data_IF_656787621110
#
_entry.id   IF_656787621110
#
_cell.length_a   1.000
_cell.length_b   1.000
_cell.length_c   1.000
_cell.angle_alpha   90.00
_cell.angle_beta   90.00
_cell.angle_gamma   90.00
#
_symmetry.space_group_name_H-M   'P 1'
#
loop_
_entity.id
_entity.type
_entity.pdbx_description
1 polymer ?
#
# COMPACT_ATOMS: atom_id res chain seq x y z
N UNK A 1 -29.15 1.63 -39.15
CA UNK A 1 -30.19 1.91 -39.06
C UNK A 1 -31.06 3.41 -38.30
N UNK A 2 -32.40 3.65 -38.93
CA UNK A 2 -32.75 5.08 -38.65
C UNK A 2 -32.64 5.51 -37.13
N UNK A 3 -32.62 4.73 -36.38
CA UNK A 3 -32.63 4.69 -34.81
C UNK A 3 -30.75 4.62 -34.18
N UNK A 4 -29.93 4.42 -35.13
CA UNK A 4 -29.06 3.85 -34.64
C UNK A 4 -28.25 5.58 -33.15
N UNK A 5 -27.85 5.17 -32.70
CA UNK A 5 -26.78 5.61 -31.37
C UNK A 5 -25.55 4.98 -31.17
N UNK A 6 -24.49 5.92 -31.43
CA UNK A 6 -23.39 5.20 -31.48
C UNK A 6 -22.82 4.83 -29.79
N UNK A 7 -22.47 3.67 -29.51
CA UNK A 7 -22.32 3.55 -27.74
C UNK A 7 -23.47 2.72 -27.34
N UNK A 8 -24.47 2.16 -28.22
CA UNK A 8 -25.77 1.50 -27.85
C UNK A 8 -25.01 -0.08 -27.50
N UNK A 9 -25.43 -0.39 -25.99
CA UNK A 9 -25.18 -1.69 -25.49
C UNK A 9 -26.26 -2.76 -25.71
N UNK A 10 -27.40 -2.17 -25.59
CA UNK A 10 -28.82 -2.58 -25.61
C UNK A 10 -29.74 -2.26 -24.83
N UNK A 11 -31.04 -2.47 -24.36
CA UNK A 11 -31.56 -3.42 -23.97
C UNK A 11 -32.42 -4.31 -24.72
N UNK A 12 -33.36 -3.63 -24.38
CA UNK A 12 -35.08 -4.48 -24.77
C UNK A 12 -36.04 -3.28 -24.70
N UNK A 13 -36.73 -3.97 -26.34
CA UNK A 13 -38.28 -2.41 -26.23
C UNK A 13 -39.44 -3.46 -25.74
N UNK A 14 -40.28 -2.65 -25.82
CA UNK A 14 -41.86 -3.46 -25.33
C UNK A 14 -43.18 -2.36 -25.34
N UNK A 15 -43.82 -3.49 -26.00
CA UNK A 15 -44.81 -2.70 -26.58
C UNK A 15 -46.68 -3.29 -25.65
N UNK A 16 -47.29 -2.75 -25.08
CA UNK A 16 -48.40 -3.66 -25.24
C UNK A 16 -49.77 -2.13 -25.41
N UNK A 17 -50.92 -2.41 -25.37
CA UNK A 17 -52.00 -1.37 -25.99
C UNK A 17 -51.89 -0.66 -24.98
N UNK A 18 -52.05 -0.69 -23.13
CA UNK A 18 -52.13 0.25 -22.50
C UNK A 18 -50.60 1.09 -22.17
N UNK A 19 -49.78 0.44 -22.19
CA UNK A 19 -48.66 1.13 -21.96
C UNK A 19 -47.45 1.40 -23.08
N UNK A 20 -47.74 1.52 -23.80
CA UNK A 20 -47.26 2.46 -25.38
C UNK A 20 -46.35 1.52 -25.75
N UNK A 21 -45.61 2.40 -26.35
CA UNK A 21 -44.04 2.29 -26.60
C UNK A 21 -42.88 2.06 -25.54
N UNK A 22 -42.21 0.99 -25.18
CA UNK A 22 -41.56 0.88 -23.77
C UNK A 22 -39.77 0.98 -24.80
N UNK A 23 -39.12 1.05 -23.81
CA UNK A 23 -37.66 0.60 -24.00
C UNK A 23 -36.33 0.92 -22.55
N UNK A 24 -36.37 -0.07 -22.81
CA UNK A 24 -35.13 -0.12 -21.92
C UNK A 24 -34.04 -0.08 -22.63
N UNK A 25 -33.13 1.26 -22.33
CA UNK A 25 -32.00 1.35 -23.47
C UNK A 25 -30.42 1.66 -22.50
N UNK A 26 -29.23 0.75 -23.07
CA UNK A 26 -28.20 1.35 -22.52
C UNK A 26 -27.06 1.93 -23.54
N UNK A 27 -26.45 3.01 -23.04
CA UNK A 27 -25.06 3.27 -23.84
C UNK A 27 -23.83 3.69 -23.34
N UNK A 28 -22.73 3.11 -23.65
CA UNK A 28 -21.39 3.85 -22.91
C UNK A 28 -20.45 4.49 -24.23
N UNK A 29 -20.35 5.59 -23.20
CA UNK A 29 -19.82 6.40 -23.80
C UNK A 29 -18.58 7.54 -22.90
N UNK A 30 -17.44 7.77 -23.32
CA UNK A 30 -16.13 8.88 -22.24
C UNK A 30 -16.36 7.48 -21.25
N UNK A 31 -15.81 6.80 -21.05
CA UNK A 31 -15.50 5.91 -19.73
C UNK A 31 -16.50 5.34 -18.72
N UNK A 32 -17.71 5.87 -19.35
CA UNK A 32 -18.86 5.38 -18.44
C UNK A 32 -20.33 4.82 -19.19
N UNK A 33 -21.14 4.32 -18.54
CA UNK A 33 -22.53 4.21 -19.11
C UNK A 33 -23.73 4.26 -18.64
N UNK A 34 -24.32 4.89 -19.59
CA UNK A 34 -26.12 5.56 -19.04
C UNK A 34 -27.01 4.62 -19.35
N UNK A 35 -28.12 3.97 -18.34
CA UNK A 35 -29.36 3.31 -18.59
C UNK A 35 -29.96 4.52 -18.51
N UNK A 36 -31.78 4.17 -19.64
CA UNK A 36 -32.88 4.71 -19.66
C UNK A 36 -33.85 3.84 -19.66
N UNK A 37 -34.86 4.23 -19.45
CA UNK A 37 -36.09 4.06 -19.23
C UNK A 37 -36.90 4.66 -19.51
N UNK A 38 -37.31 4.53 -21.06
CA UNK A 38 -38.85 5.14 -21.73
C UNK A 38 -40.23 4.48 -21.48
N UNK A 39 -40.98 5.38 -20.84
CA UNK A 39 -42.39 4.46 -20.96
C UNK A 39 -43.42 5.53 -21.63
N UNK A 40 -44.92 4.33 -22.26
CA UNK A 40 -45.40 5.41 -23.28
C UNK A 40 -45.21 6.38 -24.23
N UNK A 41 -44.21 5.87 -24.62
CA UNK A 41 -43.77 6.27 -25.84
C UNK A 41 -44.70 6.45 -27.03
N UNK A 42 -45.28 7.27 -28.23
CA UNK A 42 -46.06 7.27 -29.10
C UNK A 42 -45.44 7.16 -30.51
N UNK A 43 -46.07 7.06 -31.52
CA UNK A 43 -45.54 6.99 -32.99
C UNK A 43 -45.99 8.55 -33.41
N UNK A 44 -44.52 9.09 -33.81
CA UNK A 44 -45.00 10.37 -34.76
C UNK A 44 -45.84 10.39 -35.80
N UNK A 45 -46.42 11.37 -36.20
CA UNK A 45 -46.78 11.55 -37.92
C UNK A 45 -46.19 10.88 -38.61
N UNK A 46 -44.75 11.00 -38.47
CA UNK A 46 -43.83 10.73 -39.74
C UNK A 46 -43.17 8.77 -39.40
N UNK A 47 -44.15 8.38 -38.73
CA UNK A 47 -44.07 7.08 -38.69
C UNK A 47 -42.80 6.90 -37.55
N UNK A 48 -42.36 7.78 -36.61
CA UNK A 48 -41.03 7.38 -36.08
C UNK A 48 -41.74 7.20 -34.44
N UNK A 49 -40.82 6.37 -33.78
CA UNK A 49 -41.28 5.88 -32.65
C UNK A 49 -40.51 6.59 -31.81
N UNK A 50 -41.59 8.09 -30.62
CA UNK A 50 -40.88 8.72 -29.90
C UNK A 50 -39.72 8.11 -28.59
N UNK A 51 -39.98 6.67 -27.98
CA UNK A 51 -39.15 6.06 -27.32
C UNK A 51 -38.28 5.89 -27.97
N UNK A 52 -37.47 6.06 -28.99
CA UNK A 52 -36.06 6.30 -29.56
C UNK A 52 -35.41 7.70 -29.82
N UNK A 53 -36.52 8.11 -29.71
CA UNK A 53 -35.93 9.86 -30.05
C UNK A 53 -35.68 10.28 -28.46
N UNK A 54 -36.65 10.00 -27.60
CA UNK A 54 -36.56 10.15 -25.88
C UNK A 54 -34.89 9.71 -25.85
N UNK A 55 -35.03 8.46 -26.00
CA UNK A 55 -33.29 7.86 -25.67
C UNK A 55 -32.39 8.42 -26.34
N UNK A 56 -32.66 9.01 -27.63
CA UNK A 56 -31.17 9.72 -27.61
C UNK A 56 -31.28 11.24 -27.71
N UNK A 57 -32.13 11.66 -27.07
CA UNK A 57 -32.42 13.63 -26.38
C UNK A 57 -31.68 13.01 -24.91
N UNK A 58 -31.88 12.29 -24.31
CA UNK A 58 -31.71 11.90 -22.90
C UNK A 58 -30.19 11.65 -22.86
N UNK A 59 -29.67 10.40 -23.77
CA UNK A 59 -28.26 10.10 -23.99
C UNK A 59 -27.28 11.50 -24.35
N UNK A 60 -28.15 12.05 -25.16
CA UNK A 60 -27.06 13.45 -25.39
C UNK A 60 -26.64 13.89 -24.30
N UNK A 61 -28.35 14.51 -23.39
CA UNK A 61 -27.88 15.13 -22.41
C UNK A 61 -27.25 14.67 -21.45
N UNK A 62 -26.99 13.24 -20.78
CA UNK A 62 -26.29 12.47 -20.29
C UNK A 62 -24.52 12.82 -20.49
N UNK A 63 -24.26 12.27 -21.56
CA UNK A 63 -23.24 12.01 -22.38
C UNK A 63 -22.67 13.94 -22.47
N UNK A 64 -23.39 15.03 -22.81
CA UNK A 64 -22.94 16.36 -23.32
C UNK A 64 -22.72 16.85 -21.70
N UNK A 65 -23.67 16.67 -20.55
CA UNK A 65 -23.66 17.45 -19.79
C UNK A 65 -22.68 16.46 -18.41
N UNK A 66 -23.11 15.46 -18.50
CA UNK A 66 -21.84 14.48 -17.19
C UNK A 66 -20.93 14.08 -18.09
N UNK A 67 -19.42 13.60 -16.65
CA UNK A 67 -18.48 13.16 -16.88
C UNK A 67 -18.06 12.13 -15.88
N UNK A 68 -16.60 11.37 -16.01
CA UNK A 68 -16.31 11.06 -15.03
C UNK A 68 -14.76 11.93 -14.30
N UNK A 69 -14.79 12.39 -13.57
CA UNK A 69 -13.74 13.20 -12.96
C UNK A 69 -12.63 12.39 -12.34
N UNK A 70 -11.28 12.68 -12.31
CA UNK A 70 -10.60 12.03 -11.22
C UNK A 70 -10.18 12.88 -10.63
N UNK A 71 -10.24 12.77 -9.12
CA UNK A 71 -9.47 13.24 -7.78
C UNK A 71 -8.44 13.52 -7.73
N UNK A 72 -8.17 12.12 -7.42
CA UNK A 72 -6.63 11.70 -6.84
C UNK A 72 -6.13 10.31 -8.09
N UNK A 73 -4.88 10.43 -8.88
CA UNK A 73 -4.24 9.36 -9.22
C UNK A 73 -3.57 8.02 -8.34
N UNK A 74 -4.18 7.41 -8.74
CA UNK A 74 -3.27 5.83 -8.01
C UNK A 74 -1.75 6.65 -8.12
N UNK A 75 -1.40 5.94 -6.98
CA UNK A 75 0.37 6.34 -6.56
C UNK A 75 0.60 8.05 -6.76
N UNK A 76 -0.36 8.35 -6.81
CA UNK A 76 -0.12 10.27 -6.73
C UNK A 76 0.33 10.14 -5.17
N UNK A 77 1.36 11.37 -5.02
CA UNK A 77 2.07 11.59 -3.74
C UNK A 77 0.67 13.05 -3.26
N UNK A 78 0.58 12.29 -1.84
CA UNK A 78 -0.43 13.57 -1.16
C UNK A 78 0.06 14.56 -0.73
N UNK A 79 1.33 13.98 0.27
CA UNK A 79 1.70 14.62 1.37
C UNK A 79 2.81 14.01 1.54
N UNK A 80 4.26 15.01 2.67
CA UNK A 80 5.36 14.02 3.28
C UNK A 80 4.68 14.12 4.69
N UNK A 81 5.35 12.72 5.30
CA UNK A 81 5.02 13.28 7.01
C UNK A 81 6.49 12.38 7.69
N UNK A 82 6.21 13.07 9.03
CA UNK A 82 7.59 12.25 9.49
C UNK A 82 7.29 10.97 10.11
N UNK A 83 8.26 10.34 10.19
CA UNK A 83 7.57 9.07 10.98
C UNK A 83 8.76 8.95 12.58
N UNK A 84 8.08 8.73 13.26
CA UNK A 84 8.55 8.34 15.09
C UNK A 84 8.96 7.13 14.92
N UNK A 85 10.40 7.15 15.86
CA UNK A 85 11.38 6.32 15.92
C UNK A 85 12.08 5.52 14.30
N UNK A 86 12.24 6.31 13.53
CA UNK A 86 12.96 6.46 11.93
C UNK A 86 14.26 6.17 12.03
N UNK A 87 15.34 5.60 11.35
CA UNK A 87 16.47 6.39 11.29
C UNK A 87 16.57 8.20 10.59
N UNK A 88 17.44 8.55 10.50
CA UNK A 88 17.14 9.97 9.62
C UNK A 88 16.98 9.60 8.12
N UNK A 89 17.55 8.60 8.03
CA UNK A 89 17.76 8.26 6.40
C UNK A 89 16.13 8.17 5.69
N UNK A 90 15.04 7.18 6.54
CA UNK A 90 13.84 6.90 6.47
C UNK A 90 12.56 7.72 7.02
N UNK A 91 13.05 8.58 7.81
CA UNK A 91 12.16 9.62 9.06
C UNK A 91 11.00 10.40 8.19
N UNK A 92 11.28 10.76 6.71
CA UNK A 92 10.93 11.65 6.26
C UNK A 92 9.94 10.24 5.49
N UNK A 93 8.66 10.23 5.09
CA UNK A 93 7.52 9.23 4.63
C UNK A 93 6.63 9.90 3.40
N UNK A 94 7.15 9.61 1.94
CA UNK A 94 5.81 9.83 1.29
C UNK A 94 4.32 9.39 1.38
N UNK A 95 3.53 9.77 1.50
CA UNK A 95 1.98 9.19 1.60
C UNK A 95 1.25 9.15 0.33
N UNK A 96 1.56 8.06 -0.35
CA UNK A 96 0.78 8.06 -1.88
C UNK A 96 -0.73 7.42 -1.52
N UNK A 97 -1.82 8.02 -2.68
CA UNK A 97 -3.28 7.16 -2.89
C UNK A 97 -2.90 5.83 -3.73
N UNK A 98 -3.73 4.81 -2.25
CA UNK A 98 -3.85 4.01 -3.19
C UNK A 98 -4.26 3.12 -4.40
N UNK A 99 -5.57 3.91 -4.73
CA UNK A 99 -6.58 3.79 -5.88
C UNK A 99 -6.70 4.66 -6.52
N UNK A 100 -7.31 5.08 -7.63
CA UNK A 100 -7.65 6.22 -8.47
C UNK A 100 -8.56 6.55 -7.65
N UNK A 101 -9.38 7.88 -7.07
CA UNK A 101 -10.51 8.45 -6.62
C UNK A 101 -11.33 9.05 -7.46
N UNK A 102 -12.35 8.66 -8.40
CA UNK A 102 -13.23 9.18 -9.88
C UNK A 102 -14.85 9.05 -9.07
N UNK A 103 -15.08 10.37 -9.77
CA UNK A 103 -16.46 10.86 -9.61
C UNK A 103 -17.06 10.87 -10.27
N UNK A 104 -18.63 10.56 -10.69
CA UNK A 104 -19.58 11.14 -11.74
C UNK A 104 -20.41 12.36 -11.01
N UNK A 105 -19.82 13.29 -12.02
CA UNK A 105 -20.00 14.73 -11.85
C UNK A 105 -20.58 15.20 -13.03
N UNK A 106 -20.98 17.01 -12.95
CA UNK A 106 -21.27 17.76 -13.92
C UNK A 106 -19.99 17.72 -14.71
N UNK A 107 -20.13 18.04 -15.75
CA UNK A 107 -18.75 18.79 -16.70
C UNK A 107 -18.03 20.09 -16.08
N UNK A 108 -18.86 21.05 -15.53
CA UNK A 108 -18.74 22.33 -15.25
C UNK A 108 -18.55 22.27 -13.87
N UNK A 109 -18.69 21.10 -13.04
CA UNK A 109 -17.69 21.32 -11.61
C UNK A 109 -16.48 21.63 -11.65
N UNK A 110 -15.96 22.49 -10.93
CA UNK A 110 -14.74 22.49 -10.77
C UNK A 110 -14.06 21.65 -9.09
N UNK A 111 -13.38 21.20 -9.66
CA UNK A 111 -12.97 19.58 -8.93
C UNK A 111 -11.94 20.28 -7.89
N UNK A 112 -11.61 21.33 -8.06
CA UNK A 112 -10.42 22.36 -6.66
C UNK A 112 -11.31 22.84 -5.93
N UNK A 113 -12.59 22.87 -5.95
CA UNK A 113 -13.39 23.06 -4.77
C UNK A 113 -14.09 21.93 -3.78
N UNK A 114 -13.56 20.67 -4.57
CA UNK A 114 -13.85 19.79 -3.59
C UNK A 114 -12.64 19.66 -2.31
N UNK A 115 -12.91 19.80 -1.03
CA UNK A 115 -11.95 19.74 0.11
C UNK A 115 -12.34 18.30 0.85
N UNK A 116 -11.14 17.65 0.56
CA UNK A 116 -10.91 15.71 1.18
C UNK A 116 -10.77 15.83 2.27
N UNK A 117 -11.49 14.84 2.92
CA UNK A 117 -11.01 14.53 4.83
C UNK A 117 -9.71 14.02 4.49
N UNK A 118 -8.89 14.01 5.16
CA UNK A 118 -7.26 13.42 5.07
C UNK A 118 -7.27 12.66 6.99
N UNK A 119 -7.30 11.29 6.88
CA UNK A 119 -6.98 10.90 8.24
C UNK A 119 -6.07 9.96 8.03
N UNK A 120 -4.70 10.73 8.35
CA UNK A 120 -3.74 10.25 8.64
C UNK A 120 -3.14 9.57 9.74
N UNK A 121 -2.86 8.38 10.39
CA UNK A 121 -2.76 8.24 11.72
C UNK A 121 -1.31 9.06 12.26
N UNK A 122 -1.73 9.86 13.42
CA UNK A 122 -1.55 11.20 14.17
C UNK A 122 0.44 10.87 14.55
N UNK A 123 0.29 9.83 14.87
CA UNK A 123 1.83 9.01 14.95
C UNK A 123 2.78 7.76 14.41
N UNK A 124 2.61 8.20 13.43
CA UNK A 124 3.21 7.37 12.56
C UNK A 124 4.66 6.71 13.29
N UNK A 125 4.63 5.23 13.53
CA UNK A 125 5.76 4.75 14.60
C UNK A 125 6.71 3.76 13.23
N UNK A 126 8.44 3.97 13.61
CA UNK A 126 8.76 2.98 12.50
C UNK A 126 8.88 1.51 13.17
N UNK A 127 8.73 0.34 12.43
CA UNK A 127 9.34 0.35 11.15
C UNK A 127 7.97 0.17 10.60
N UNK A 128 7.64 0.78 9.35
CA UNK A 128 6.91 0.58 8.49
C UNK A 128 7.26 -0.43 7.41
N UNK A 129 6.39 -1.02 6.41
CA UNK A 129 6.75 -1.53 5.38
C UNK A 129 6.35 -1.08 4.07
N UNK A 130 6.71 -0.59 3.02
CA UNK A 130 5.90 -0.49 1.76
C UNK A 130 4.61 -0.69 1.51
N UNK A 131 4.03 -0.22 1.04
CA UNK A 131 2.53 -0.16 0.63
C UNK A 131 1.73 -0.16 2.07
N UNK A 132 2.43 -0.30 3.38
CA UNK A 132 1.62 -0.26 4.52
C UNK A 132 0.47 1.14 3.87
N UNK A 133 -0.85 0.43 5.01
CA UNK A 133 -1.81 1.69 4.85
C UNK A 133 -1.58 2.39 5.85
N UNK A 134 -1.08 3.62 5.59
CA UNK A 134 -1.07 4.69 6.81
C UNK A 134 -2.20 5.44 7.18
N UNK A 135 -3.22 5.69 6.66
CA UNK A 135 -4.57 6.46 6.53
C UNK A 135 -5.40 6.17 5.59
N UNK A 136 -6.18 7.21 5.76
CA UNK A 136 -7.31 7.00 4.11
C UNK A 136 -7.59 9.02 3.75
N UNK A 137 -8.15 8.98 2.69
CA UNK A 137 -8.60 9.94 2.00
C UNK A 137 -10.31 9.62 1.93
N UNK A 138 -10.74 10.46 1.90
CA UNK A 138 -12.62 10.54 1.70
C UNK A 138 -13.08 11.69 1.16
N UNK A 139 -13.43 12.30 0.24
CA UNK A 139 -14.27 13.21 -0.53
C UNK A 139 -15.50 12.84 -0.52
N UNK A 140 -16.52 13.95 0.18
CA UNK A 140 -17.84 13.89 0.27
C UNK A 140 -18.35 14.73 -1.35
N UNK A 141 -19.32 14.17 -1.66
CA UNK A 141 -19.62 14.35 -3.37
C UNK A 141 -21.38 14.04 -3.41
N UNK A 142 -22.63 15.07 -3.39
CA UNK A 142 -23.89 14.72 -3.67
C UNK A 142 -24.19 13.47 -3.14
N UNK A 143 -24.15 13.47 -1.54
CA UNK A 143 -24.82 12.81 -0.38
C UNK A 143 -23.71 11.52 -0.68
N UNK A 144 -22.65 11.22 -1.29
CA UNK A 144 -22.12 9.96 -1.21
C UNK A 144 -20.21 10.05 -1.16
N UNK A 145 -19.66 9.42 -0.47
CA UNK A 145 -18.74 9.05 0.24
C UNK A 145 -17.54 8.17 -1.38
N UNK A 146 -16.40 9.10 -1.69
CA UNK A 146 -15.51 8.48 -2.37
C UNK A 146 -14.11 8.59 -1.79
N UNK A 147 -13.63 7.13 -1.57
CA UNK A 147 -12.37 7.39 -0.65
C UNK A 147 -11.72 6.52 -1.09
N UNK A 148 -10.32 6.59 -0.85
CA UNK A 148 -9.36 5.61 -1.27
C UNK A 148 -7.80 5.52 0.38
N UNK A 149 -7.14 4.32 0.52
CA UNK A 149 -6.49 3.82 1.30
C UNK A 149 -5.21 5.40 1.16
N UNK A 150 -4.41 5.42 2.21
CA UNK A 150 -3.02 5.74 2.13
C UNK A 150 -2.40 5.26 2.37
N UNK A 151 -1.37 4.77 1.62
CA UNK A 151 -0.14 3.78 1.37
C UNK A 151 1.27 4.60 1.49
N UNK A 152 2.30 4.02 2.28
CA UNK A 152 3.36 4.22 2.48
C UNK A 152 4.53 4.02 0.90
N UNK A 153 5.57 5.14 0.60
CA UNK A 153 5.62 4.74 -0.99
C UNK A 153 7.04 4.19 -0.60
N UNK A 154 7.64 4.06 0.55
CA UNK A 154 8.92 3.36 0.42
C UNK A 154 8.43 3.10 1.99
N UNK A 155 9.61 1.60 2.22
CA UNK A 155 9.95 1.70 3.61
C UNK A 155 10.42 2.32 4.89
N UNK A 156 10.10 2.12 6.00
CA UNK A 156 10.61 2.71 7.14
C UNK A 156 11.03 2.21 8.37
N UNK A 157 12.52 2.63 8.31
CA UNK A 157 13.53 1.70 9.34
C UNK A 157 13.48 1.78 10.43
N UNK A 158 12.72 1.26 11.41
CA UNK A 158 13.61 1.75 12.82
C UNK A 158 14.88 2.20 13.42
N UNK A 159 15.06 3.60 14.07
CA UNK A 159 15.88 3.70 14.46
C UNK A 159 16.17 2.96 16.06
N UNK A 160 17.37 1.59 15.85
CA UNK A 160 17.46 0.74 16.75
C UNK A 160 18.53 1.14 17.50
N UNK A 161 18.65 1.33 18.68
CA UNK A 161 19.85 1.46 20.17
C UNK A 161 20.09 -1.06 20.08
N UNK A 162 19.09 -1.63 19.22
CA UNK A 162 19.91 -2.80 19.61
C UNK A 162 21.32 -3.31 18.21
N UNK A 163 20.88 -2.78 17.13
CA UNK A 163 22.19 -2.91 15.81
C UNK A 163 23.47 -2.62 16.50
N UNK A 164 23.10 -1.11 17.14
CA UNK A 164 24.74 -0.85 18.24
C UNK A 164 24.66 -1.67 18.95
N UNK A 165 24.08 -1.79 19.87
CA UNK A 165 24.26 -2.96 21.00
C UNK A 165 24.84 -4.40 20.99
N UNK A 166 24.23 -4.71 19.66
CA UNK A 166 24.90 -6.11 19.08
C UNK A 166 26.23 -6.01 18.00
N UNK A 167 26.52 -4.57 17.55
CA UNK A 167 27.93 -4.14 17.34
C UNK A 167 28.88 -3.67 18.38
N UNK A 168 28.61 -3.10 19.07
CA UNK A 168 29.27 -3.35 20.30
C UNK A 168 29.83 -4.15 21.31
N UNK A 169 28.48 -5.41 21.59
CA UNK A 169 28.72 -6.90 21.53
C UNK A 169 30.10 -8.17 21.23
N UNK A 170 29.56 -7.34 19.88
CA UNK A 170 31.00 -8.21 18.88
C UNK A 170 32.10 -7.48 19.12
N UNK A 171 32.64 -6.32 18.97
CA UNK A 171 33.85 -5.89 19.43
C UNK A 171 34.46 -6.42 20.74
N UNK A 172 33.30 -6.60 21.88
CA UNK A 172 33.76 -6.90 22.82
C UNK A 172 34.60 -8.70 22.99
N UNK A 173 33.53 -9.05 22.20
CA UNK A 173 34.03 -10.26 22.17
C UNK A 173 35.25 -10.76 21.39
N UNK A 174 35.87 -9.81 20.08
CA UNK A 174 36.52 -9.93 19.22
C UNK A 174 37.83 -9.31 20.55
N UNK A 175 37.73 -8.54 21.15
CA UNK A 175 38.42 -8.12 21.81
C UNK A 175 39.14 -9.23 23.28
N UNK A 176 37.87 -9.74 23.77
CA UNK A 176 38.33 -10.67 24.78
C UNK A 176 39.21 -11.37 24.08
N UNK A 177 38.66 -12.48 22.46
CA UNK A 177 39.46 -13.93 21.91
C UNK A 177 40.71 -12.90 21.51
N UNK A 178 41.36 -11.82 21.12
CA UNK A 178 42.47 -11.12 21.00
C UNK A 178 43.32 -11.13 22.64
N UNK A 179 42.65 -11.09 23.74
CA UNK A 179 43.49 -11.02 25.13
C UNK A 179 43.35 -12.36 25.46
N UNK A 180 43.01 -13.14 25.22
CA UNK A 180 42.84 -14.57 25.55
C UNK A 180 44.62 -15.31 24.79
N UNK A 181 44.41 -15.10 23.42
CA UNK A 181 45.33 -15.47 22.30
C UNK A 181 47.16 -14.61 22.97
N UNK A 182 46.55 -13.57 23.28
CA UNK A 182 48.06 -12.72 23.77
C UNK A 182 48.50 -13.13 24.94
N UNK A 183 47.44 -14.07 25.85
CA UNK A 183 47.52 -14.36 26.97
C UNK A 183 49.10 -14.67 27.28
N UNK A 184 50.25 -14.40 28.33
CA UNK A 184 51.27 -15.47 28.34
C UNK A 184 51.41 -17.01 29.04
N UNK A 185 51.96 -17.49 28.39
CA UNK A 185 51.67 -19.07 28.94
C UNK A 185 52.43 -18.96 30.11
N UNK A 186 52.00 -18.68 31.28
CA UNK A 186 52.12 -19.21 32.41
C UNK A 186 53.30 -20.79 32.57
N UNK A 187 54.42 -20.34 32.09
CA UNK A 187 56.05 -21.58 32.43
C UNK A 187 55.59 -22.18 33.63
N UNK A 188 54.93 -22.89 33.87
CA UNK A 188 55.11 -24.24 34.84
C UNK A 188 56.47 -24.05 35.62
N UNK A 189 56.98 -23.49 36.56
CA UNK A 189 58.46 -23.17 36.96
C UNK A 189 58.15 -24.92 37.85
N UNK A 190 59.32 -25.53 37.35
CA UNK A 190 59.52 -26.74 38.07
C UNK A 190 59.73 -26.86 39.45
N UNK A 191 59.81 -27.19 40.31
CA UNK A 191 59.78 -27.47 41.66
C UNK A 191 60.92 -28.78 41.95
N UNK A 192 61.98 -27.64 41.85
CA UNK A 192 63.12 -28.47 41.80
C UNK A 192 63.25 -28.77 43.35
N UNK A 193 63.46 -30.48 43.93
CA UNK A 193 63.41 -31.47 45.02
C UNK A 193 64.77 -31.32 45.19
N UNK A 194 65.36 -30.19 45.93
CA UNK A 194 66.91 -30.67 46.86
C UNK A 194 66.69 -32.36 47.47
N UNK A 195 66.94 -33.33 46.91
CA UNK A 195 67.63 -34.47 48.11
C UNK A 195 68.71 -34.15 49.14
N UNK A 196 68.04 -34.05 50.12
CA UNK A 196 69.57 -34.43 51.45
C UNK A 196 69.91 -35.51 51.33
N UNK A 197 71.05 -35.77 50.98
CA UNK A 197 71.67 -37.10 51.18
C UNK A 197 71.44 -37.40 52.65
N UNK A 198 71.00 -38.48 53.17
CA UNK A 198 72.09 -39.13 54.09
C UNK A 198 72.21 -40.71 53.85
N UNK A 199 73.40 -41.01 54.10
CA UNK A 199 73.94 -42.05 53.60
C UNK A 199 73.18 -43.41 53.58
N UNK A 200 73.14 -44.71 52.91
CA UNK A 200 72.96 -46.13 53.35
C UNK A 200 72.99 -46.63 51.89
N UNK A 201 73.56 -47.51 51.96
CA UNK A 201 73.86 -48.61 50.75
C UNK A 201 72.42 -49.25 50.32
N UNK A 202 71.64 -49.81 49.40
CA UNK A 202 71.46 -50.73 48.62
C UNK A 202 70.66 -50.54 47.64
N UNK A 203 71.13 -51.18 46.19
CA UNK A 203 70.52 -51.58 45.04
C UNK A 203 69.11 -51.66 45.29
N UNK A 204 68.30 -51.50 44.34
CA UNK A 204 66.70 -52.43 44.02
C UNK A 204 66.37 -51.59 42.82
N UNK A 205 66.53 -52.07 41.55
CA UNK A 205 66.13 -51.82 40.39
C UNK A 205 64.26 -52.54 40.31
N UNK A 206 63.49 -51.76 39.72
CA UNK A 206 62.45 -52.25 39.34
C UNK A 206 61.71 -51.50 38.35
N UNK A 207 61.56 -52.01 36.83
CA UNK A 207 60.66 -51.21 36.19
C UNK A 207 59.09 -51.34 36.06
N UNK A 208 58.67 -50.73 35.63
CA UNK A 208 57.42 -51.04 35.06
C UNK A 208 56.81 -49.70 34.67
N UNK A 209 56.40 -50.54 33.24
CA UNK A 209 55.83 -49.28 32.34
C UNK A 209 54.15 -49.42 32.21
N UNK A 210 53.86 -48.52 31.64
CA UNK A 210 52.21 -48.26 31.02
C UNK A 210 51.39 -47.69 31.85
N UNK A 211 50.56 -46.58 31.14
CA UNK A 211 50.15 -46.31 30.06
C UNK A 211 49.55 -44.87 29.81
#
# INVERSE_FOLDING_TARGET
SRYYYEGTTGVKTGYTGEAGNCIVASAKKNGFEVLLVVLGGKSTSKGLSERYLDCKTLFDYAFDNYSIKTLNEKNSVLQQVTVYGATKETQNLNVLVKDDIKIFADKKLDISTLTPEINIDKKLKAPIATNSVVGKITYSYDGEEYSSDLIAETQVIASGFLPILLRVMLIIIVLYLLFLLLKPSKKKKKKTYKKKSKGGNYKFTQFSNLK
#
